data_IF_429637729061
#
_entry.id   IF_429637729061
#
_cell.length_a   1.000
_cell.length_b   1.000
_cell.length_c   1.000
_cell.angle_alpha   90.00
_cell.angle_beta   90.00
_cell.angle_gamma   90.00
#
_symmetry.space_group_name_H-M   'P 1'
#
loop_
_entity.id
_entity.type
_entity.pdbx_description
1 polymer ?
#
# COMPACT_ATOMS: atom_id res chain seq x y z
N UNK A 1 13.24 -10.11 -1.75
CA UNK A 1 12.44 -11.34 -2.18
C UNK A 1 11.06 -10.20 -2.18
N UNK A 2 10.64 -9.92 -3.17
CA UNK A 2 9.46 -9.65 -3.96
C UNK A 2 8.74 -10.33 -4.34
N UNK A 3 8.70 -12.06 -3.05
CA UNK A 3 8.25 -13.23 -3.50
C UNK A 3 6.61 -13.24 -3.94
N UNK A 4 6.08 -12.64 -3.38
CA UNK A 4 4.83 -12.82 -3.89
C UNK A 4 4.13 -11.20 -4.07
N UNK A 5 3.60 -11.28 -5.38
CA UNK A 5 2.89 -10.54 -6.00
C UNK A 5 1.45 -9.68 -5.26
N UNK A 6 0.70 -11.07 -4.73
CA UNK A 6 -0.76 -11.03 -3.74
C UNK A 6 0.08 -9.87 -2.64
N UNK A 7 1.21 -10.11 -2.09
CA UNK A 7 1.52 -9.40 -0.70
C UNK A 7 1.70 -7.92 -0.90
N UNK A 8 2.45 -7.54 -1.97
CA UNK A 8 2.71 -6.22 -2.53
C UNK A 8 1.61 -5.46 -2.77
N UNK A 9 1.01 -6.26 -3.57
CA UNK A 9 -0.30 -5.84 -3.49
C UNK A 9 -1.11 -5.50 -2.23
N UNK A 10 -1.40 -6.11 -1.23
CA UNK A 10 -1.91 -6.44 0.17
C UNK A 10 -1.08 -4.69 0.69
N UNK A 11 -0.12 -4.64 0.36
CA UNK A 11 0.79 -3.63 1.43
C UNK A 11 0.44 -2.29 0.31
N UNK A 12 0.21 -2.45 -0.90
CA UNK A 12 0.19 -1.17 -1.58
C UNK A 12 -1.49 -0.34 -1.02
N UNK A 13 -2.51 -1.14 -0.91
CA UNK A 13 -3.65 -1.03 -0.34
C UNK A 13 -3.30 -0.53 1.09
N UNK A 14 -2.72 -1.37 2.08
CA UNK A 14 -2.81 -1.27 3.08
C UNK A 14 -1.89 0.38 3.20
N UNK A 15 -0.97 0.70 3.11
CA UNK A 15 -0.33 1.98 2.53
C UNK A 15 -1.09 3.48 2.21
N UNK A 16 -1.85 2.85 0.67
CA UNK A 16 -3.04 3.41 0.48
C UNK A 16 -3.83 4.30 1.39
N UNK A 17 -4.51 3.36 2.33
CA UNK A 17 -5.06 3.26 3.48
C UNK A 17 -4.85 4.40 4.62
N UNK A 18 -3.50 4.04 4.51
CA UNK A 18 -2.93 4.28 5.75
C UNK A 18 -2.56 6.18 5.35
N UNK A 19 -2.54 6.54 3.85
CA UNK A 19 -2.13 7.73 3.63
C UNK A 19 -3.40 8.54 3.20
N UNK A 20 -3.87 7.69 2.94
CA UNK A 20 -5.59 8.41 3.12
C UNK A 20 -7.03 9.14 4.23
N UNK A 21 -6.30 8.01 5.15
CA UNK A 21 -7.35 8.14 6.32
C UNK A 21 -6.45 8.85 7.86
N UNK A 22 -7.45 9.61 8.07
CA UNK A 22 -6.69 10.09 9.51
C UNK A 22 -7.07 9.47 10.61
N UNK A 23 -7.43 8.49 10.66
CA UNK A 23 -8.22 7.08 11.76
C UNK A 23 -7.74 6.07 10.97
N UNK A 24 -6.71 5.20 10.69
CA UNK A 24 -5.79 4.29 9.80
C UNK A 24 -5.92 2.99 10.53
N UNK A 25 -6.39 1.63 9.97
CA UNK A 25 -6.07 0.46 10.93
C UNK A 25 -4.55 0.13 11.36
N UNK A 26 -4.80 0.09 12.75
CA UNK A 26 -3.30 -0.63 12.72
C UNK A 26 -2.60 -1.87 12.58
N UNK A 27 -1.55 -2.14 12.32
CA UNK A 27 -0.86 -3.69 12.26
C UNK A 27 -1.81 -4.36 12.45
N UNK A 28 -1.87 -4.44 13.42
CA UNK A 28 -3.06 -5.77 14.31
C UNK A 28 -4.20 -5.82 13.81
N UNK A 29 -4.74 -4.27 13.68
CA UNK A 29 -6.14 -4.92 12.53
C UNK A 29 -5.66 -5.49 11.37
N UNK A 30 -5.12 -4.79 10.70
CA UNK A 30 -4.71 -5.71 9.68
C UNK A 30 -4.36 -7.31 9.36
N UNK A 31 -3.75 -7.63 10.65
CA UNK A 31 -3.03 -9.02 10.66
C UNK A 31 -4.52 -9.48 11.12
N UNK A 32 -5.29 -9.30 11.73
CA UNK A 32 -6.72 -9.79 11.90
C UNK A 32 -7.32 -10.18 10.81
N UNK A 33 -7.76 -8.98 9.96
CA UNK A 33 -8.40 -8.98 8.73
C UNK A 33 -7.50 -10.02 7.62
N UNK A 34 -6.17 -9.94 7.20
CA UNK A 34 -5.58 -10.72 6.55
C UNK A 34 -5.19 -12.07 6.68
N UNK A 35 -5.40 -12.16 8.06
CA UNK A 35 -4.62 -13.32 8.79
C UNK A 35 -2.98 -13.48 8.69
N UNK A 36 -2.57 -12.74 8.42
CA UNK A 36 -0.94 -12.44 8.58
C UNK A 36 -0.24 -12.12 9.76
N UNK A 37 0.86 -12.83 10.59
CA UNK A 37 1.52 -12.58 11.16
C UNK A 37 1.71 -10.42 11.02
N UNK A 38 1.35 -9.45 12.54
CA UNK A 38 2.20 -8.64 12.13
C UNK A 38 3.70 -8.15 12.15
N UNK A 39 4.40 -9.10 11.90
CA UNK A 39 5.94 -9.10 12.06
C UNK A 39 6.36 -8.79 10.54
N UNK A 40 5.44 -9.90 9.67
CA UNK A 40 5.17 -10.45 8.16
C UNK A 40 4.65 -8.82 7.41
N UNK A 41 3.06 -8.55 8.22
CA UNK A 41 3.01 -7.24 7.39
C UNK A 41 3.65 -6.25 7.42
N UNK A 42 4.59 -5.14 8.83
CA UNK A 42 5.28 -4.56 8.53
C UNK A 42 6.86 -5.24 7.94
N UNK A 43 7.30 -5.64 7.57
CA UNK A 43 8.59 -6.29 6.16
C UNK A 43 7.70 -5.66 4.93
N UNK A 44 6.61 -6.61 4.84
CA UNK A 44 5.92 -6.07 3.46
C UNK A 44 6.05 -5.23 3.51
N UNK A 45 5.14 -4.17 4.51
CA UNK A 45 5.14 -2.52 4.47
C UNK A 45 6.07 -1.90 3.68
N UNK A 46 7.38 -2.22 4.85
CA UNK A 46 8.84 -1.63 4.65
C UNK A 46 9.44 -2.07 3.49
N UNK A 47 9.24 -3.33 2.46
CA UNK A 47 9.43 -3.31 1.16
C UNK A 47 9.24 -2.79 0.57
N UNK A 48 7.49 -2.63 0.41
CA UNK A 48 6.93 -1.49 -0.55
C UNK A 48 7.46 -0.12 -0.23
N UNK A 49 7.68 0.36 0.75
CA UNK A 49 7.75 2.01 1.08
C UNK A 49 9.33 2.16 0.41
N UNK A 50 10.16 0.94 0.50
CA UNK A 50 11.47 1.37 0.01
C UNK A 50 10.97 1.38 -1.35
N UNK A 51 10.67 0.57 -2.16
CA UNK A 51 10.64 0.46 -3.52
C UNK A 51 10.05 1.35 -4.51
N UNK A 52 8.88 2.26 -3.61
CA UNK A 52 8.25 3.53 -4.43
C UNK A 52 9.32 4.76 -3.66
N UNK A 53 10.25 4.33 -2.99
CA UNK A 53 11.28 5.52 -2.08
C UNK A 53 10.51 6.36 -1.26
N UNK A 54 9.51 5.88 -0.67
CA UNK A 54 8.67 6.82 0.29
C UNK A 54 7.76 7.52 -0.29
N UNK A 55 8.10 7.92 -1.54
CA UNK A 55 7.02 8.66 -2.74
C UNK A 55 5.27 8.24 -2.33
N UNK A 56 4.33 8.66 -1.71
CA UNK A 56 3.32 8.29 -1.79
C UNK A 56 2.39 9.18 -2.38
N UNK A 57 3.03 10.27 -2.99
CA UNK A 57 2.11 11.68 -3.34
C UNK A 57 1.98 11.68 -4.36
N UNK A 58 0.68 10.85 -5.47
CA UNK A 58 0.25 11.28 -6.46
C UNK A 58 0.12 13.01 -6.68
N UNK A 59 0.71 13.51 -7.88
CA UNK A 59 0.22 14.58 -8.24
C UNK A 59 -1.12 14.73 -9.07
N UNK A 60 -1.63 15.83 -9.05
CA UNK A 60 -3.22 16.02 -10.04
C UNK A 60 -2.77 15.40 -11.43
N UNK A 61 -1.77 15.96 -11.74
CA UNK A 61 -1.46 16.17 -13.45
C UNK A 61 -1.31 14.48 -13.62
N UNK A 62 -0.76 13.77 -12.63
CA UNK A 62 -0.58 12.74 -12.50
C UNK A 62 -1.65 11.60 -12.46
N UNK A 63 -2.37 12.01 -11.67
CA UNK A 63 -3.25 11.15 -11.45
C UNK A 63 -4.97 11.48 -12.46
N UNK A 64 -4.86 12.67 -12.75
CA UNK A 64 -5.72 13.22 -14.07
C UNK A 64 -5.29 12.29 -15.63
N UNK A 65 -4.12 11.82 -15.83
CA UNK A 65 -3.62 10.99 -16.84
C UNK A 65 -3.62 9.57 -16.50
N UNK A 66 -3.62 9.10 -15.43
CA UNK A 66 -4.05 7.79 -14.96
C UNK A 66 -5.56 7.44 -15.17
N UNK A 67 -5.98 8.67 -14.65
CA UNK A 67 -7.83 7.96 -14.85
C UNK A 67 -8.59 8.08 -16.39
N UNK A 68 -8.03 9.54 -17.38
CA UNK A 68 -7.91 9.34 -18.15
C UNK A 68 -7.52 7.84 -19.46
N UNK A 69 -6.74 7.34 -19.10
CA UNK A 69 -6.19 6.23 -19.69
C UNK A 69 -7.30 4.95 -19.09
N UNK A 70 -7.69 4.77 -17.90
CA UNK A 70 -8.44 4.15 -17.22
C UNK A 70 -9.33 3.85 -18.22
N UNK A 71 -9.84 4.86 -18.44
CA UNK A 71 -11.49 5.65 -18.60
C UNK A 71 -11.27 5.15 -20.51
N UNK A 72 -10.43 4.98 -21.19
CA UNK A 72 -10.58 4.58 -22.48
C UNK A 72 -10.28 3.59 -22.38
#
# INVERSE_FOLDING_TARGET
PLLCSRRIFLASIMVAAKFLQDKTFSNRAWSKITGLPVKELANVEREFLAGIQWDLNVKDEEWKAWTARLAS
#
